data_IF_657087115571
#
_entry.id   IF_657087115571
#
_cell.length_a   1.000
_cell.length_b   1.000
_cell.length_c   1.000
_cell.angle_alpha   90.00
_cell.angle_beta   90.00
_cell.angle_gamma   90.00
#
_symmetry.space_group_name_H-M   'P 1'
#
loop_
_entity.id
_entity.type
_entity.pdbx_description
1 polymer ?
#
# COMPACT_ATOMS: atom_id res chain seq x y z
N UNK A 1 -2.24 12.07 -5.97
CA UNK A 1 -2.36 11.41 -4.35
C UNK A 1 -3.90 11.51 -4.18
N UNK A 2 -4.12 10.09 -3.47
CA UNK A 2 -5.15 10.01 -2.66
C UNK A 2 -5.22 9.89 -1.17
N UNK A 3 -6.14 9.98 -0.42
CA UNK A 3 -6.02 9.75 0.69
C UNK A 3 -6.93 9.51 1.26
N UNK A 4 -7.47 9.02 2.59
CA UNK A 4 -8.14 7.90 3.39
C UNK A 4 -8.03 8.26 4.86
N UNK A 5 -9.06 8.32 5.51
CA UNK A 5 -8.52 8.53 7.26
C UNK A 5 -8.46 9.78 7.79
N UNK A 6 -8.00 10.13 8.86
CA UNK A 6 -7.86 11.77 9.53
C UNK A 6 -6.91 11.41 10.60
N UNK A 7 -6.58 12.33 11.38
CA UNK A 7 -5.47 12.18 12.41
C UNK A 7 -4.43 11.02 12.01
N UNK A 8 -4.01 10.57 13.22
CA UNK A 8 -3.47 9.22 13.30
C UNK A 8 -3.37 7.64 12.44
N UNK A 9 -4.76 8.31 11.47
CA UNK A 9 -4.81 6.98 11.10
C UNK A 9 -5.28 7.03 9.48
N UNK A 10 -4.72 8.52 8.96
CA UNK A 10 -4.13 8.71 7.61
C UNK A 10 -3.81 8.32 7.27
N UNK A 11 -4.03 7.77 6.03
CA UNK A 11 -3.15 6.82 4.73
C UNK A 11 -3.12 7.58 3.12
N UNK A 12 -2.32 7.43 2.71
CA UNK A 12 -2.35 7.96 2.04
C UNK A 12 -1.46 7.14 0.48
N UNK A 13 -1.96 7.19 -0.92
CA UNK A 13 -1.35 6.91 -2.08
C UNK A 13 -0.83 7.78 -3.14
N UNK A 14 0.62 7.80 -3.65
CA UNK A 14 0.61 8.08 -4.66
C UNK A 14 1.08 7.07 -5.56
N UNK A 15 0.61 7.82 -7.12
CA UNK A 15 0.67 6.91 -7.88
C UNK A 15 1.80 7.67 -9.06
N UNK A 16 2.65 6.93 -9.70
CA UNK A 16 3.27 7.29 -10.50
C UNK A 16 3.26 6.58 -11.73
N UNK A 17 3.08 6.64 -12.98
CA UNK A 17 3.16 6.06 -14.16
C UNK A 17 4.20 5.95 -14.84
N UNK A 18 4.51 5.18 -15.49
CA UNK A 18 5.90 4.72 -16.19
C UNK A 18 5.44 4.27 -17.77
N UNK A 19 6.32 3.97 -18.85
CA UNK A 19 5.65 4.20 -19.99
C UNK A 19 5.37 2.71 -19.67
N UNK A 20 5.81 1.43 -18.97
CA UNK A 20 5.79 0.27 -19.03
C UNK A 20 5.24 0.21 -17.57
N UNK A 21 4.18 0.16 -17.14
CA UNK A 21 3.32 -0.11 -15.44
C UNK A 21 3.27 0.85 -14.59
N UNK A 22 3.02 0.65 -13.53
CA UNK A 22 2.73 1.43 -12.46
C UNK A 22 3.34 1.65 -10.67
N UNK A 23 4.32 2.46 -10.50
CA UNK A 23 4.95 2.85 -8.72
C UNK A 23 3.91 3.16 -8.15
N UNK A 24 3.56 2.30 -7.03
CA UNK A 24 2.89 2.96 -5.71
C UNK A 24 3.14 3.33 -4.79
N UNK A 25 3.35 4.15 -4.17
CA UNK A 25 4.15 4.70 -2.99
C UNK A 25 2.79 4.92 -1.85
N UNK A 26 3.09 4.38 -0.63
CA UNK A 26 1.99 3.77 0.28
C UNK A 26 2.59 4.65 1.58
N UNK A 27 1.78 5.55 2.10
CA UNK A 27 2.43 5.83 3.46
C UNK A 27 1.07 6.43 4.30
N UNK A 28 1.23 6.69 5.42
CA UNK A 28 0.31 7.65 6.59
C UNK A 28 0.98 6.90 7.72
N UNK A 29 -0.08 7.06 8.69
CA UNK A 29 0.12 6.89 10.00
C UNK A 29 0.17 7.85 10.66
N UNK A 30 1.17 8.34 11.74
CA UNK A 30 2.27 9.66 12.54
C UNK A 30 3.64 9.48 11.53
N UNK A 31 3.98 8.13 11.14
CA UNK A 31 5.03 8.48 9.96
C UNK A 31 4.95 7.31 9.20
N UNK A 32 5.19 7.58 7.99
CA UNK A 32 5.48 6.75 7.07
C UNK A 32 7.36 6.10 7.35
N UNK A 33 7.23 4.86 6.49
CA UNK A 33 8.89 4.34 6.49
C UNK A 33 8.49 3.05 4.72
N UNK A 34 9.59 2.80 4.83
CA UNK A 34 9.99 1.43 3.65
C UNK A 34 10.02 0.26 4.43
N UNK A 35 8.72 -0.50 4.73
CA UNK A 35 8.43 -1.43 5.62
C UNK A 35 8.44 -2.73 4.77
N UNK A 36 8.27 -3.09 3.42
CA UNK A 36 8.15 -3.83 2.10
C UNK A 36 7.95 -3.10 0.81
N UNK A 37 7.97 -4.24 -0.18
CA UNK A 37 7.67 -3.81 -1.47
C UNK A 37 6.76 -5.05 -2.23
N UNK A 38 5.85 -5.07 -3.04
CA UNK A 38 5.32 -6.05 -3.71
C UNK A 38 5.18 -5.45 -5.45
N UNK A 39 6.22 -6.40 -6.34
CA UNK A 39 5.79 -6.58 -7.49
C UNK A 39 4.79 -7.23 -8.52
N UNK A 40 3.76 -7.25 -9.13
CA UNK A 40 2.76 -7.90 -9.21
C UNK A 40 2.55 -7.41 -10.69
N UNK A 41 2.40 -8.99 -11.66
CA UNK A 41 2.40 -8.72 -12.64
C UNK A 41 1.18 -9.18 -13.37
N UNK A 42 0.75 -8.91 -14.48
CA UNK A 42 -1.03 -9.25 -15.14
C UNK A 42 -1.27 -10.60 -15.34
N UNK A 43 -0.15 -11.54 -15.61
CA UNK A 43 0.07 -12.94 -15.38
C UNK A 43 -0.12 -13.64 -14.09
N UNK A 44 0.21 -12.92 -13.05
CA UNK A 44 -0.17 -13.18 -11.64
C UNK A 44 1.14 -13.75 -11.17
N UNK A 45 2.14 -12.99 -11.22
CA UNK A 45 3.70 -13.07 -10.49
C UNK A 45 3.53 -12.33 -10.22
N UNK A 46 4.32 -12.49 -8.63
CA UNK A 46 4.84 -12.20 -7.85
C UNK A 46 5.80 -11.88 -6.70
N UNK A 47 6.77 -11.00 -7.12
CA UNK A 47 8.17 -10.25 -5.85
C UNK A 47 7.86 -9.92 -4.83
N UNK A 48 8.32 -10.57 -3.96
CA UNK A 48 7.57 -9.36 -2.59
C UNK A 48 8.82 -9.85 -1.77
N UNK A 49 9.46 -8.42 -1.29
CA UNK A 49 10.13 -7.90 -0.14
C UNK A 49 9.62 -7.19 1.26
N UNK A 50 10.31 -8.22 2.07
CA UNK A 50 9.12 -7.48 3.27
C UNK A 50 10.87 -7.85 4.07
N UNK A 51 10.27 -6.13 4.70
CA UNK A 51 11.63 -6.06 5.87
C UNK A 51 11.33 -7.20 7.09
N UNK A 52 12.25 -7.50 8.09
CA UNK A 52 11.66 -8.32 8.90
C UNK A 52 11.38 -7.32 10.16
N UNK A 53 10.19 -7.82 10.50
CA UNK A 53 9.31 -7.34 11.92
C UNK A 53 7.93 -6.59 11.38
N UNK A 54 8.16 -6.26 10.32
CA UNK A 54 7.56 -4.92 9.26
C UNK A 54 6.13 -5.77 9.03
N UNK A 55 4.95 -5.49 9.03
CA UNK A 55 3.54 -6.41 8.41
C UNK A 55 3.21 -5.48 7.42
N UNK A 56 3.40 -4.41 6.77
CA UNK A 56 3.24 -3.58 5.34
C UNK A 56 2.48 -4.54 3.99
N UNK A 57 3.16 -5.45 4.64
CA UNK A 57 2.76 -6.60 3.28
C UNK A 57 1.13 -6.91 2.67
N UNK A 58 0.41 -6.92 4.66
CA UNK A 58 -0.89 -7.13 4.59
C UNK A 58 -1.91 -6.03 3.94
N UNK A 59 -1.17 -4.57 3.69
CA UNK A 59 -2.01 -3.82 3.27
C UNK A 59 -1.18 -3.51 1.27
N UNK A 60 -0.14 -3.81 1.25
CA UNK A 60 1.14 -3.30 -0.07
C UNK A 60 -0.09 -4.62 -0.79
N UNK A 61 0.33 -5.52 -0.38
CA UNK A 61 0.14 -6.98 -1.88
C UNK A 61 -1.46 -6.54 -2.58
N UNK A 62 -2.45 -6.73 -1.41
CA UNK A 62 -3.89 -6.18 -1.56
C UNK A 62 -3.72 -5.33 -2.67
N UNK A 63 -3.24 -4.26 -2.28
CA UNK A 63 -2.75 -2.78 -3.21
C UNK A 63 -2.26 -3.29 -4.70
N UNK A 64 -1.63 -3.77 -4.77
CA UNK A 64 -0.44 -3.98 -6.15
C UNK A 64 -1.30 -4.87 -6.73
N UNK A 65 -2.13 -6.24 -6.48
CA UNK A 65 -2.81 -6.42 -7.15
C UNK A 65 -4.42 -6.10 -7.61
N UNK A 66 -4.91 -5.24 -6.81
CA UNK A 66 -5.99 -4.55 -7.56
C UNK A 66 -5.65 -3.33 -8.28
N UNK A 67 -4.58 -2.58 -8.30
CA UNK A 67 -4.19 -2.06 -9.34
C UNK A 67 -3.68 -2.56 -10.43
N UNK A 68 -3.21 -4.08 -10.35
CA UNK A 68 -2.41 -4.57 -11.49
C UNK A 68 -4.07 -5.26 -12.10
N UNK A 69 -4.83 -5.77 -11.54
CA UNK A 69 -5.71 -6.10 -11.97
C UNK A 69 -6.59 -4.93 -12.89
N UNK A 70 -6.87 -3.88 -12.03
CA UNK A 70 -7.72 -2.63 -12.81
C UNK A 70 -6.62 -2.18 -13.88
N UNK A 71 -5.35 -2.22 -13.79
CA UNK A 71 -4.74 -1.46 -15.23
C UNK A 71 -3.91 -2.16 -16.03
N UNK A 72 -4.11 -3.28 -15.96
CA UNK A 72 -3.64 -4.54 -16.84
C UNK A 72 -2.25 -3.96 -17.12
N UNK A 73 -1.70 -3.58 -15.98
CA UNK A 73 -0.08 -3.04 -16.53
C UNK A 73 0.87 -4.37 -15.20
N UNK A 74 2.07 -4.13 -15.50
CA UNK A 74 3.15 -4.80 -14.00
C UNK A 74 3.33 -2.90 -12.70
N UNK A 75 2.71 -3.98 -11.30
CA UNK A 75 2.78 -2.48 -10.72
C UNK A 75 3.60 -3.08 -9.65
N UNK A 76 4.83 -2.10 -9.23
CA UNK A 76 5.25 -2.17 -8.26
C UNK A 76 5.30 -0.69 -6.97
N UNK A 77 4.29 -1.89 -5.69
CA UNK A 77 3.78 -1.05 -4.45
C UNK A 77 4.87 -1.14 -3.37
N UNK A 78 5.19 0.08 -2.79
CA UNK A 78 6.29 0.16 -2.10
C UNK A 78 5.92 1.32 -0.53
N UNK A 79 6.17 0.50 0.62
CA UNK A 79 6.37 2.17 1.57
C UNK A 79 5.98 1.53 2.84
N UNK A 80 5.05 1.70 3.88
CA UNK A 80 5.02 1.38 4.84
C UNK A 80 4.45 2.57 6.28
N UNK A 81 3.47 1.99 6.97
CA UNK A 81 2.72 2.62 7.61
C UNK A 81 2.90 2.81 9.15
N UNK A 82 3.56 3.70 10.35
CA UNK A 82 3.70 3.40 11.38
C UNK A 82 2.57 4.74 12.51
N UNK A 83 2.26 3.93 13.56
CA UNK A 83 1.05 4.41 14.69
C UNK A 83 2.17 3.90 16.02
N UNK A 84 2.74 4.91 16.46
CA UNK A 84 3.34 4.47 18.26
C UNK A 84 2.36 3.78 18.72
N UNK A 85 2.79 2.37 19.21
CA UNK A 85 1.07 1.57 20.30
C UNK A 85 0.53 1.61 19.49
N UNK A 86 0.33 1.10 18.47
CA UNK A 86 -0.81 1.02 17.78
C UNK A 86 -1.54 -0.62 18.77
N UNK A 87 -3.25 0.19 18.83
CA UNK A 87 -3.94 -0.96 19.30
C UNK A 87 -4.64 -1.86 17.91
N UNK A 88 -4.91 -2.93 18.87
CA UNK A 88 -6.07 -3.95 17.08
C UNK A 88 -7.04 -2.95 16.33
N UNK A 89 -7.53 -2.19 17.12
CA UNK A 89 -8.35 -1.19 16.65
C UNK A 89 -8.13 -0.15 15.53
N UNK A 90 -7.03 0.24 16.15
CA UNK A 90 -5.57 0.90 15.39
C UNK A 90 -5.18 0.51 13.90
N UNK A 91 -4.91 -1.18 13.73
CA UNK A 91 -4.06 -1.56 12.78
C UNK A 91 -6.00 -1.86 11.94
N UNK A 92 -6.93 -2.36 12.82
CA UNK A 92 -7.84 -2.44 11.75
C UNK A 92 -8.52 -1.40 11.36
N UNK A 93 -8.66 -0.55 11.49
CA UNK A 93 -8.84 1.12 10.60
C UNK A 93 -7.63 1.35 10.01
N UNK A 94 -6.63 1.18 10.23
CA UNK A 94 -5.78 1.79 9.36
C UNK A 94 -5.67 0.94 7.70
N UNK A 95 -5.78 -0.68 8.13
CA UNK A 95 -6.07 -1.68 7.13
C UNK A 95 -7.49 -1.31 6.23
N UNK A 96 -8.81 -0.78 6.85
CA UNK A 96 -10.08 -0.70 6.40
C UNK A 96 -9.56 0.79 5.05
N UNK A 97 -9.01 1.65 5.99
CA UNK A 97 -8.70 3.15 5.47
C UNK A 97 -8.05 2.89 4.12
N UNK A 98 -6.63 2.27 4.03
CA UNK A 98 -5.80 1.22 2.99
C UNK A 98 -7.00 0.60 2.31
N UNK A 99 -8.04 0.01 2.37
CA UNK A 99 -8.89 -0.74 0.90
C UNK A 99 -9.58 0.31 0.19
N UNK A 100 -9.97 1.40 1.09
CA UNK A 100 -10.91 2.90 0.58
C UNK A 100 -9.88 3.78 -0.43
N UNK A 101 -8.44 3.51 -0.60
CA UNK A 101 -7.18 3.92 -1.23
C UNK A 101 -7.30 3.05 -2.67
N UNK A 102 -8.11 1.70 -2.52
CA UNK A 102 -8.27 0.96 -4.14
C UNK A 102 -9.27 1.39 -4.84
N UNK A 103 -10.17 2.33 -4.09
CA UNK A 103 -11.49 2.50 -4.92
C UNK A 103 -11.19 3.70 -5.43
N UNK A 104 -10.48 4.78 -4.94
CA UNK A 104 -9.76 5.62 -5.70
C UNK A 104 -8.60 5.57 -6.89
N UNK A 105 -7.89 4.26 -6.98
CA UNK A 105 -6.98 4.24 -8.41
C UNK A 105 -8.17 3.20 -9.29
#
# INVERSE_FOLDING_TARGET
MIMAGEGKHRVWLRKQELDKGLVLMLGGGESSHVGGAAYVTPDGDEDIMEVKGHHDMKVLLPIARGACEKYGVPVMAVGGIHIENASKSDIELLVSNCMELLKCI
#
